data_IF_462049717019
#
_entry.id   IF_462049717019
#
_cell.length_a   1.000
_cell.length_b   1.000
_cell.length_c   1.000
_cell.angle_alpha   90.00
_cell.angle_beta   90.00
_cell.angle_gamma   90.00
#
_symmetry.space_group_name_H-M   'P 1'
#
loop_
_entity.id
_entity.type
_entity.pdbx_description
1 polymer ?
#
# COMPACT_ATOMS: atom_id res chain seq x y z
N UNK A 1 -4.23 17.76 -9.30
CA UNK A 1 -4.33 18.78 -8.79
C UNK A 1 -2.40 18.44 -7.92
N UNK A 2 -2.20 17.16 -7.99
CA UNK A 2 -1.22 16.59 -7.17
C UNK A 2 0.35 17.18 -8.21
N UNK A 3 0.40 17.37 -9.35
CA UNK A 3 1.79 17.73 -9.98
C UNK A 3 1.75 17.06 -11.50
N UNK A 4 0.58 15.89 -11.61
CA UNK A 4 0.50 15.28 -12.76
C UNK A 4 1.11 15.88 -14.24
N UNK A 5 1.37 15.96 -15.19
CA UNK A 5 1.87 16.08 -16.50
C UNK A 5 1.14 15.70 -16.81
N UNK A 6 0.38 13.75 -16.87
CA UNK A 6 -0.19 13.14 -18.27
C UNK A 6 -0.72 12.65 -16.99
N UNK A 7 -1.82 11.95 -17.44
CA UNK A 7 -2.89 10.73 -17.15
C UNK A 7 -3.27 9.66 -18.10
N UNK A 8 -3.05 8.27 -17.96
CA UNK A 8 -3.16 7.13 -18.61
C UNK A 8 -4.47 6.64 -18.51
N UNK A 9 -6.09 6.77 -19.10
CA UNK A 9 -6.53 6.04 -18.54
C UNK A 9 -6.06 4.64 -19.44
N UNK A 10 -6.24 3.44 -18.71
CA UNK A 10 -6.76 2.25 -19.31
C UNK A 10 -8.06 1.85 -19.04
N UNK A 11 -8.53 1.37 -20.48
CA UNK A 11 -9.64 1.01 -20.09
C UNK A 11 -9.36 -0.42 -20.94
N UNK A 12 -10.10 -0.93 -19.49
CA UNK A 12 -9.95 -2.87 -20.00
C UNK A 12 -11.03 -3.51 -19.12
N UNK A 13 -12.20 -4.57 -19.49
CA UNK A 13 -13.02 -5.34 -18.88
C UNK A 13 -11.68 -6.36 -18.34
N UNK A 14 -10.87 -6.80 -18.88
CA UNK A 14 -10.05 -7.78 -18.25
C UNK A 14 -9.20 -7.14 -16.60
N UNK A 15 -9.50 -5.87 -16.69
CA UNK A 15 -8.60 -5.44 -15.04
C UNK A 15 -9.88 -5.28 -14.08
N UNK A 16 -11.11 -5.11 -14.29
CA UNK A 16 -12.15 -5.16 -13.54
C UNK A 16 -11.33 -5.69 -11.75
N UNK A 17 -11.08 -6.88 -12.07
CA UNK A 17 -10.57 -7.79 -10.44
C UNK A 17 -8.92 -7.66 -10.84
N UNK A 18 -8.21 -8.03 -9.76
CA UNK A 18 -6.91 -7.67 -9.30
C UNK A 18 -6.37 -9.03 -10.25
N UNK A 19 -5.34 -8.99 -11.09
CA UNK A 19 -4.33 -9.95 -11.50
C UNK A 19 -3.16 -9.41 -11.36
N UNK A 20 -2.21 -9.85 -10.62
CA UNK A 20 -0.83 -9.25 -11.08
C UNK A 20 0.03 -9.43 -12.49
N UNK A 21 -0.50 -10.62 -13.23
CA UNK A 21 -0.33 -10.84 -14.29
C UNK A 21 -0.96 -10.23 -15.42
N UNK A 22 -2.07 -9.68 -15.87
CA UNK A 22 -2.88 -8.73 -16.40
C UNK A 22 -2.24 -7.11 -16.57
N UNK A 23 -2.62 -7.05 -15.13
CA UNK A 23 -1.73 -5.54 -14.59
C UNK A 23 -0.86 -5.45 -15.05
N UNK A 24 0.28 -6.13 -14.54
CA UNK A 24 1.83 -5.88 -15.41
C UNK A 24 1.40 -6.02 -17.11
N UNK A 25 1.25 -6.81 -17.84
CA UNK A 25 1.26 -7.10 -19.05
C UNK A 25 0.59 -5.44 -19.65
N UNK A 26 -0.21 -4.89 -18.98
CA UNK A 26 -1.24 -3.28 -19.19
C UNK A 26 -0.12 -2.47 -18.98
N UNK A 27 0.27 -2.25 -18.04
CA UNK A 27 1.87 -1.61 -17.40
C UNK A 27 3.03 -2.02 -18.57
N UNK A 28 3.00 -3.10 -18.74
CA UNK A 28 4.66 -2.94 -20.29
C UNK A 28 4.38 -2.30 -20.98
N UNK A 29 3.22 -1.86 -21.84
CA UNK A 29 2.79 -1.90 -22.75
C UNK A 29 2.61 -0.25 -22.74
N UNK A 30 2.39 0.39 -21.65
CA UNK A 30 2.08 1.58 -21.00
C UNK A 30 3.64 2.24 -21.15
N UNK A 31 4.71 1.33 -19.90
CA UNK A 31 5.86 1.32 -20.17
C UNK A 31 6.55 1.60 -21.25
N UNK A 32 6.46 1.07 -22.56
CA UNK A 32 7.45 0.65 -23.41
C UNK A 32 6.75 2.22 -24.46
N UNK A 33 4.97 2.79 -24.30
CA UNK A 33 4.94 3.27 -24.71
C UNK A 33 5.35 5.25 -24.75
N UNK A 34 5.45 5.26 -23.47
CA UNK A 34 5.90 6.46 -22.75
C UNK A 34 7.29 6.19 -22.11
N UNK A 35 8.49 5.36 -22.36
CA UNK A 35 9.27 5.32 -22.42
C UNK A 35 9.90 5.10 -20.73
N UNK A 36 9.00 4.11 -19.86
CA UNK A 36 9.15 4.85 -18.42
C UNK A 36 10.29 4.23 -17.98
N UNK A 37 11.04 4.99 -17.05
CA UNK A 37 12.50 4.35 -16.69
C UNK A 37 12.03 4.06 -15.52
N UNK A 38 11.13 4.77 -14.79
CA UNK A 38 10.86 4.61 -13.30
C UNK A 38 9.33 4.20 -13.13
N UNK A 39 8.82 2.94 -12.70
CA UNK A 39 7.70 3.07 -11.82
C UNK A 39 7.15 2.90 -10.66
N UNK A 40 6.36 3.79 -9.89
CA UNK A 40 6.27 4.12 -8.64
C UNK A 40 5.10 3.19 -8.11
N UNK A 41 4.82 2.46 -7.31
CA UNK A 41 3.52 1.85 -6.81
C UNK A 41 3.17 2.32 -5.62
N UNK A 42 1.72 2.05 -5.33
CA UNK A 42 1.91 2.23 -3.57
C UNK A 42 2.29 1.24 -3.07
N UNK A 43 2.19 1.42 -1.87
CA UNK A 43 2.42 -0.04 -0.82
C UNK A 43 1.18 -0.79 0.12
N UNK A 44 0.29 -1.18 -1.27
CA UNK A 44 -0.95 -2.49 -0.81
C UNK A 44 0.24 -3.68 -0.89
N UNK A 45 -0.66 -5.19 -0.41
CA UNK A 45 -0.23 -6.15 -0.84
C UNK A 45 -0.34 -6.55 -2.35
N UNK A 46 -0.95 -6.15 -3.07
CA UNK A 46 -1.64 -6.08 -4.46
C UNK A 46 -0.63 -5.90 -5.12
N UNK A 47 0.06 -4.58 -4.95
CA UNK A 47 1.56 -3.58 -5.71
C UNK A 47 2.19 -4.30 -5.49
N UNK A 48 2.96 -5.22 -4.23
CA UNK A 48 4.17 -5.81 -3.70
C UNK A 48 4.08 -7.06 -4.96
N UNK A 49 2.91 -8.04 -4.88
CA UNK A 49 2.65 -8.87 -5.99
C UNK A 49 3.13 -8.81 -7.52
N UNK A 50 2.60 -7.64 -7.78
CA UNK A 50 2.13 -6.58 -9.15
C UNK A 50 3.62 -5.84 -9.59
N UNK A 51 4.64 -5.44 -8.38
CA UNK A 51 5.67 -4.99 -8.41
C UNK A 51 7.24 -5.75 -8.79
N UNK A 52 6.50 -7.49 -8.32
CA UNK A 52 7.83 -8.33 -8.50
C UNK A 52 7.56 -9.27 -9.84
N UNK A 53 6.53 -9.23 -9.74
CA UNK A 53 5.80 -10.02 -10.98
C UNK A 53 6.31 -8.70 -12.34
N UNK A 54 6.03 -7.57 -12.35
CA UNK A 54 6.60 -6.82 -13.04
C UNK A 54 7.80 -6.76 -13.57
N UNK A 55 8.74 -6.83 -12.40
CA UNK A 55 10.09 -7.02 -12.30
C UNK A 55 10.80 -8.54 -13.12
N UNK A 56 10.20 -9.71 -12.51
CA UNK A 56 10.33 -10.40 -13.48
C UNK A 56 10.44 -10.54 -15.08
N UNK A 57 9.21 -9.82 -15.57
CA UNK A 57 9.01 -9.80 -16.90
C UNK A 57 9.87 -8.83 -17.56
N UNK A 58 10.20 -7.98 -17.13
CA UNK A 58 10.83 -6.79 -17.63
C UNK A 58 12.40 -6.81 -17.32
N UNK A 59 12.70 -7.48 -16.72
CA UNK A 59 14.61 -7.66 -16.12
C UNK A 59 14.58 -6.35 -15.63
N UNK A 60 13.64 -5.95 -15.08
CA UNK A 60 13.84 -4.75 -13.97
C UNK A 60 13.84 -4.77 -12.81
N UNK A 61 14.69 -3.89 -12.15
CA UNK A 61 15.36 -4.18 -10.45
C UNK A 61 13.61 -3.79 -9.99
N UNK A 62 13.36 -4.73 -8.55
CA UNK A 62 12.26 -3.85 -7.31
C UNK A 62 12.84 -3.93 -6.02
N UNK A 63 11.83 -2.91 -5.71
CA UNK A 63 12.30 -2.65 -4.04
C UNK A 63 11.27 -2.37 -3.70
N UNK A 64 11.06 -2.55 -2.43
CA UNK A 64 9.10 -2.36 -1.86
C UNK A 64 9.66 -1.54 -0.51
N UNK A 65 8.84 -0.99 0.31
CA UNK A 65 8.67 -0.43 1.65
C UNK A 65 10.00 0.98 1.13
N UNK A 66 9.80 1.44 0.77
CA UNK A 66 10.48 2.74 0.67
C UNK A 66 9.93 3.62 1.22
N UNK A 67 10.67 4.13 2.05
CA UNK A 67 10.05 5.63 2.93
C UNK A 67 10.81 6.93 2.73
N UNK A 68 11.93 7.16 1.93
CA UNK A 68 12.22 8.51 1.77
C UNK A 68 12.64 8.52 0.17
N UNK A 69 13.52 9.77 -0.44
CA UNK A 69 13.35 9.90 -1.78
C UNK A 69 15.13 9.33 -2.02
N UNK A 70 15.18 9.32 -3.02
CA UNK A 70 16.32 8.57 -3.53
C UNK A 70 17.49 9.36 -2.58
N UNK A 71 18.58 8.59 -1.82
CA UNK A 71 20.07 9.04 -1.06
C UNK A 71 20.68 9.42 -1.78
N UNK A 72 20.69 8.70 -3.16
CA UNK A 72 21.71 8.64 -4.66
C UNK A 72 21.17 8.36 -5.72
N UNK A 73 21.25 9.64 -6.88
CA UNK A 73 21.12 9.33 -7.93
C UNK A 73 22.23 8.07 -8.86
N UNK A 74 23.31 8.05 -8.65
CA UNK A 74 24.14 7.59 -8.86
C UNK A 74 25.62 7.01 -7.95
N UNK A 75 25.44 5.57 -7.74
CA UNK A 75 24.35 4.42 -8.32
C UNK A 75 23.20 4.99 -7.11
N UNK A 76 21.67 4.82 -8.08
CA UNK A 76 20.70 4.56 -7.58
C UNK A 76 19.83 3.95 -6.37
N UNK A 77 20.06 4.19 -5.22
CA UNK A 77 20.01 4.15 -3.75
C UNK A 77 18.86 4.87 -3.29
N UNK A 78 18.14 3.65 -2.45
CA UNK A 78 16.36 4.29 -1.74
C UNK A 78 16.82 3.19 -0.32
N UNK A 79 16.57 3.94 0.77
CA UNK A 79 15.93 4.42 1.89
C UNK A 79 14.52 3.07 2.16
N UNK A 80 14.86 1.95 2.54
CA UNK A 80 13.73 1.29 2.88
C UNK A 80 13.62 0.77 4.62
N UNK A 81 12.09 0.17 5.06
CA UNK A 81 12.61 -0.81 6.03
C UNK A 81 12.41 -1.84 5.77
N UNK A 82 13.32 -3.00 6.62
CA UNK A 82 13.42 -3.96 6.51
C UNK A 82 12.80 -5.04 7.60
N UNK A 83 12.66 -6.33 8.30
CA UNK A 83 12.36 -7.20 9.31
C UNK A 83 11.39 -6.50 9.85
N UNK A 84 10.51 -6.79 9.26
CA UNK A 84 9.38 -6.09 9.97
C UNK A 84 9.33 -4.72 10.42
N UNK A 85 9.80 -3.46 9.93
CA UNK A 85 9.85 -2.02 10.23
C UNK A 85 10.85 -2.18 11.29
N UNK A 86 11.56 -2.72 11.74
CA UNK A 86 12.46 -2.64 12.50
C UNK A 86 13.91 -2.12 12.23
N UNK A 87 14.54 -2.79 10.96
CA UNK A 87 15.54 -1.54 10.63
C UNK A 87 15.65 -1.14 9.21
N UNK A 88 16.38 -0.13 8.86
CA UNK A 88 16.49 0.65 7.25
C UNK A 88 17.32 -0.10 6.72
N UNK A 89 17.31 -0.33 5.12
CA UNK A 89 18.53 -1.00 4.39
C UNK A 89 18.01 0.31 3.63
N UNK A 90 19.74 0.14 3.16
CA UNK A 90 19.84 0.83 1.68
C UNK A 90 20.37 -0.04 0.56
N UNK A 91 19.33 0.45 -0.52
CA UNK A 91 19.04 -0.77 -1.94
C UNK A 91 19.40 -0.04 -2.70
N UNK A 92 20.70 -0.45 -3.41
CA UNK A 92 21.26 0.14 -4.86
C UNK A 92 20.00 -0.67 -6.19
N UNK A 93 19.87 -0.06 -6.97
CA UNK A 93 18.39 -0.52 -8.14
C UNK A 93 19.60 -0.44 -9.52
N UNK A 94 20.49 -1.53 -9.81
CA UNK A 94 21.06 -1.55 -11.10
C UNK A 94 20.20 -1.50 -11.98
N UNK A 95 19.48 -2.05 -12.55
CA UNK A 95 18.78 -1.94 -13.93
C UNK A 95 18.52 -0.71 -14.48
N UNK A 96 18.77 -0.93 -15.84
CA UNK A 96 17.62 0.83 -16.27
C UNK A 96 16.72 0.80 -15.89
N UNK A 97 15.65 0.19 -15.97
CA UNK A 97 14.25 0.37 -15.15
C UNK A 97 14.24 -0.02 -14.11
N UNK A 98 13.56 0.68 -13.01
CA UNK A 98 13.00 0.71 -12.04
C UNK A 98 11.88 0.81 -11.19
N UNK A 99 11.37 -0.64 -10.40
CA UNK A 99 10.04 -0.70 -10.05
C UNK A 99 10.16 -0.22 -8.31
N UNK A 100 9.59 0.69 -8.46
CA UNK A 100 9.50 1.18 -6.48
C UNK A 100 8.46 0.86 -5.82
N UNK A 101 8.08 0.23 -4.67
CA UNK A 101 7.13 0.68 -3.79
C UNK A 101 7.27 1.16 -2.92
N UNK A 102 6.39 2.49 -2.51
CA UNK A 102 6.98 3.48 -1.64
C UNK A 102 5.39 3.07 -0.11
N UNK A 103 6.02 3.27 1.10
CA UNK A 103 5.21 3.01 2.50
C UNK A 103 3.69 3.99 2.55
N UNK A 104 2.97 4.04 2.39
CA UNK A 104 1.71 4.57 2.99
C UNK A 104 2.16 5.74 4.23
N UNK A 105 1.87 6.92 3.83
CA UNK A 105 1.96 8.11 4.85
C UNK A 105 3.49 8.11 5.18
N UNK A 106 4.71 7.91 4.31
CA UNK A 106 5.65 8.18 4.66
C UNK A 106 6.11 9.46 3.52
N UNK A 107 5.32 9.69 2.84
CA UNK A 107 5.58 11.52 2.09
C UNK A 107 4.62 12.25 2.28
N UNK A 108 4.58 13.37 2.50
CA UNK A 108 3.75 14.08 3.04
C UNK A 108 3.03 14.68 1.54
N UNK A 109 1.61 14.97 1.57
CA UNK A 109 1.36 15.40 0.43
C UNK A 109 1.35 17.53 -0.31
N UNK A 110 1.62 17.32 -1.28
CA UNK A 110 2.28 18.30 -2.03
C UNK A 110 1.00 19.36 -2.71
N UNK A 111 0.37 19.75 -2.17
CA UNK A 111 -0.67 20.55 -3.86
C UNK A 111 0.18 20.98 -4.85
N UNK A 112 0.04 20.82 -5.89
CA UNK A 112 0.90 21.20 -7.25
C UNK A 112 -0.19 21.48 -8.01
N UNK A 113 -0.99 22.38 -8.42
CA UNK A 113 -1.98 22.44 -9.56
C UNK A 113 -1.38 21.85 -10.63
N UNK A 114 -2.02 20.99 -11.49
CA UNK A 114 -1.53 21.37 -13.08
C UNK A 114 -2.87 20.47 -13.56
N UNK A 115 -3.00 20.77 -15.24
CA UNK A 115 -4.34 20.35 -16.11
C UNK A 115 -3.34 19.00 -16.84
N UNK A 116 -3.61 18.03 -16.57
CA UNK A 116 -3.17 16.97 -17.16
C UNK A 116 -3.54 16.42 -18.61
N UNK A 117 -2.26 15.90 -19.12
CA UNK A 117 -3.43 15.57 -20.57
C UNK A 117 -3.77 14.57 -19.97
N UNK A 118 -5.04 14.20 -20.78
CA UNK A 118 -5.49 12.86 -20.32
C UNK A 118 -5.74 11.78 -21.76
N UNK A 119 -5.53 11.06 -21.70
CA UNK A 119 -5.16 10.00 -22.79
C UNK A 119 -5.61 8.44 -21.96
N UNK A 120 -6.41 7.85 -23.36
CA UNK A 120 -7.11 6.53 -22.78
C UNK A 120 -6.80 5.73 -23.91
N UNK A 121 -6.51 4.44 -23.34
CA UNK A 121 -5.86 3.66 -23.94
C UNK A 121 -6.79 1.82 -23.80
N UNK A 122 -6.96 1.29 -24.91
CA UNK A 122 -8.07 0.30 -24.61
C UNK A 122 -6.75 -0.90 -24.99
N UNK A 123 -6.53 -1.83 -23.76
CA UNK A 123 -6.04 -2.96 -23.86
C UNK A 123 -6.13 -3.78 -23.57
N UNK A 124 -6.06 -5.02 -24.71
CA UNK A 124 -6.44 -6.77 -24.48
C UNK A 124 -5.37 -7.48 -23.21
N UNK A 125 -6.02 -7.56 -22.09
CA UNK A 125 -5.05 -8.24 -21.32
C UNK A 125 -5.04 -9.53 -21.96
N UNK A 126 -3.81 -10.09 -21.26
CA UNK A 126 -3.67 -12.07 -21.59
C UNK A 126 -4.63 -12.39 -20.39
N UNK A 127 -4.59 -13.99 -20.98
CA UNK A 127 -5.35 -14.62 -19.71
C UNK A 127 -4.53 -14.94 -18.73
N UNK A 128 -4.97 -14.45 -17.48
CA UNK A 128 -4.44 -14.93 -16.08
C UNK A 128 -4.07 -16.41 -15.93
N UNK A 129 -5.40 -17.25 -16.27
CA UNK A 129 -5.53 -18.73 -15.63
C UNK A 129 -5.85 -18.70 -14.36
N UNK A 130 -6.49 -17.22 -13.96
CA UNK A 130 -6.89 -17.31 -12.44
C UNK A 130 -8.66 -16.59 -12.91
N UNK A 131 -9.24 -17.34 -11.67
CA UNK A 131 -10.20 -16.78 -11.32
C UNK A 131 -10.50 -16.38 -10.36
N UNK A 132 -11.50 -15.22 -9.94
CA UNK A 132 -11.74 -15.06 -8.70
C UNK A 132 -13.21 -15.17 -8.42
N UNK A 133 -13.27 -16.60 -7.22
CA UNK A 133 -14.32 -16.73 -7.07
C UNK A 133 -15.37 -16.30 -5.94
N UNK A 134 -14.83 -15.58 -4.83
CA UNK A 134 -15.47 -14.49 -4.04
C UNK A 134 -14.24 -13.32 -3.52
N UNK A 135 -14.76 -12.27 -3.51
CA UNK A 135 -14.36 -11.05 -2.68
C UNK A 135 -14.95 -10.55 -1.79
N UNK A 136 -14.54 -10.95 -0.60
CA UNK A 136 -14.87 -10.69 0.53
C UNK A 136 -14.33 -9.38 1.15
N UNK A 137 -15.18 -7.62 1.51
CA UNK A 137 -14.83 -6.98 1.08
C UNK A 137 -15.55 -6.52 2.92
N UNK A 138 -14.30 -5.80 3.54
CA UNK A 138 -14.90 -5.57 4.74
C UNK A 138 -15.86 -3.94 4.69
N UNK A 139 -16.87 -3.82 4.80
CA UNK A 139 -17.19 -2.22 5.00
C UNK A 139 -17.76 -1.51 6.15
N UNK A 140 -16.90 -0.42 5.66
CA UNK A 140 -17.13 1.10 6.20
C UNK A 140 -16.38 1.18 7.21
N UNK A 141 -14.89 0.64 7.28
CA UNK A 141 -14.48 1.07 7.92
C UNK A 141 -12.76 1.69 7.33
N UNK A 142 -12.10 3.05 7.51
CA UNK A 142 -10.96 2.86 7.22
C UNK A 142 -9.74 1.67 7.64
N UNK A 143 -9.00 1.13 7.26
CA UNK A 143 -8.25 0.02 6.97
C UNK A 143 -6.98 0.83 7.81
N UNK A 144 -6.51 0.19 8.93
CA UNK A 144 -5.06 0.25 9.53
C UNK A 144 -4.29 0.64 8.60
N UNK A 145 -3.91 -0.27 7.68
CA UNK A 145 -2.88 0.33 6.58
C UNK A 145 -2.96 1.38 5.71
N UNK A 146 -4.07 1.98 5.72
CA UNK A 146 -4.74 3.10 5.20
C UNK A 146 -4.77 4.64 6.19
N UNK A 147 -4.86 4.56 7.30
CA UNK A 147 -5.72 5.38 8.61
C UNK A 147 -4.34 6.37 8.39
N UNK A 148 -4.73 7.71 8.50
CA UNK A 148 -4.22 8.91 9.06
C UNK A 148 -3.65 8.35 10.80
N UNK A 149 -5.08 8.14 11.48
CA UNK A 149 -5.33 7.77 12.92
C UNK A 149 -5.54 6.68 12.98
N UNK A 150 -4.78 6.16 14.00
CA UNK A 150 -5.35 4.94 14.50
C UNK A 150 -5.81 5.04 15.81
N UNK A 151 -6.64 4.57 16.65
CA UNK A 151 -7.10 4.06 18.22
C UNK A 151 -6.43 2.86 18.21
N UNK A 152 -6.05 2.55 18.86
CA UNK A 152 -5.85 0.81 19.51
C UNK A 152 -6.17 1.04 21.17
N UNK A 153 -6.55 -0.18 20.87
CA UNK A 153 -6.52 -0.57 22.86
C UNK A 153 -6.13 -2.03 23.11
N UNK A 154 -6.02 -2.20 24.33
CA UNK A 154 -5.57 -3.23 24.80
C UNK A 154 -6.54 -3.83 26.66
N UNK A 155 -5.55 -4.70 26.71
CA UNK A 155 -6.21 -5.46 27.57
C UNK A 155 -6.69 -4.68 28.98
N UNK A 156 -5.85 -3.05 29.25
CA UNK A 156 -6.67 -2.58 30.41
C UNK A 156 -7.96 -1.71 29.70
N UNK A 157 -8.43 -1.99 29.34
CA UNK A 157 -10.27 -2.10 29.33
C UNK A 157 -11.12 -3.01 29.92
N UNK A 158 -10.39 -4.50 30.32
CA UNK A 158 -11.03 -5.17 31.51
C UNK A 158 -11.80 -5.82 30.32
N UNK A 159 -12.08 -5.70 29.21
CA UNK A 159 -13.38 -6.38 28.97
C UNK A 159 -13.65 -5.69 27.54
N UNK A 160 -14.63 -6.82 26.43
CA UNK A 160 -14.86 -6.60 25.32
C UNK A 160 -16.39 -5.26 25.60
N UNK A 161 -16.96 -5.17 26.50
CA UNK A 161 -17.49 -4.24 26.80
C UNK A 161 -17.28 -2.85 27.15
N UNK A 162 -16.35 -2.98 26.90
CA UNK A 162 -15.39 -1.21 27.20
C UNK A 162 -15.10 -0.91 25.68
N UNK A 163 -15.52 -1.73 24.70
CA UNK A 163 -14.68 -1.34 23.32
C UNK A 163 -15.58 -0.62 22.80
N UNK A 164 -17.05 -0.17 23.15
CA UNK A 164 -17.73 1.25 22.56
C UNK A 164 -17.16 2.84 22.69
N UNK A 165 -16.42 2.42 24.00
CA UNK A 165 -15.54 3.62 23.93
C UNK A 165 -14.44 3.96 22.74
N UNK A 166 -14.17 3.34 22.89
CA UNK A 166 -12.71 3.27 21.63
C UNK A 166 -13.31 3.23 20.07
N UNK A 167 -14.49 2.30 20.09
CA UNK A 167 -15.40 2.84 18.73
C UNK A 167 -15.69 4.06 18.20
N UNK A 168 -16.42 4.91 19.42
CA UNK A 168 -17.04 6.29 19.43
C UNK A 168 -15.56 7.27 19.18
N UNK A 169 -14.86 7.00 19.73
CA UNK A 169 -13.06 7.80 20.00
C UNK A 169 -12.68 7.85 18.48
N UNK A 170 -12.77 6.62 17.94
CA UNK A 170 -12.20 6.14 16.48
C UNK A 170 -13.35 6.98 15.50
N UNK A 171 -14.08 7.05 15.24
CA UNK A 171 -15.63 7.67 14.44
C UNK A 171 -15.33 8.93 14.58
N UNK A 172 -15.20 9.87 16.09
CA UNK A 172 -15.10 11.26 15.80
C UNK A 172 -14.19 11.46 15.55
N UNK A 173 -13.17 10.48 15.47
CA UNK A 173 -11.53 11.26 14.84
C UNK A 173 -11.32 10.96 13.31
N UNK A 174 -12.14 9.70 12.90
CA UNK A 174 -12.24 9.44 11.57
C UNK A 174 -10.99 8.53 11.26
N UNK A 175 -10.66 7.75 12.68
CA UNK A 175 -9.81 6.61 12.80
C UNK A 175 -10.15 5.20 12.69
N UNK A 176 -9.18 4.48 12.24
CA UNK A 176 -9.13 3.40 12.09
C UNK A 176 -9.14 2.61 13.77
N UNK A 177 -10.24 1.70 13.96
CA UNK A 177 -9.45 0.66 15.32
C UNK A 177 -8.42 -0.30 15.29
N UNK A 178 -8.01 -0.36 16.27
CA UNK A 178 -6.58 -1.45 16.50
C UNK A 178 -6.57 -2.05 17.33
N UNK A 179 -6.28 -3.41 18.09
CA UNK A 179 -5.70 -4.16 19.54
C UNK A 179 -4.51 -5.09 19.01
N UNK A 180 -4.09 -4.84 20.51
CA UNK A 180 -2.73 -5.75 21.15
C UNK A 180 -3.36 -6.97 20.53
N UNK A 181 -2.45 -7.87 20.24
CA UNK A 181 -2.27 -9.29 20.34
C UNK A 181 -3.65 -10.19 21.42
N UNK A 182 -3.04 -9.73 22.35
CA UNK A 182 -3.83 -10.60 24.07
C UNK A 182 -5.39 -10.36 23.40
N UNK A 183 -5.91 -9.19 23.24
CA UNK A 183 -7.35 -8.58 22.49
C UNK A 183 -7.66 -9.72 21.87
N UNK A 184 -6.54 -9.99 20.71
CA UNK A 184 -7.34 -10.29 19.38
C UNK A 184 -7.44 -11.93 19.55
N UNK A 185 -6.22 -12.27 20.63
CA UNK A 185 -6.57 -13.53 21.00
C UNK A 185 -7.57 -13.96 21.83
N UNK A 186 -7.80 -13.34 22.93
CA UNK A 186 -9.24 -13.19 23.24
C UNK A 186 -9.84 -13.22 22.73
N UNK A 187 -10.57 -13.53 21.81
CA UNK A 187 -11.94 -13.10 21.06
C UNK A 187 -12.34 -11.72 21.26
N UNK A 188 -11.95 -10.61 21.81
CA UNK A 188 -12.37 -9.41 22.08
C UNK A 188 -12.79 -8.94 20.68
N UNK A 189 -11.25 -8.42 19.99
CA UNK A 189 -11.32 -7.98 18.51
C UNK A 189 -11.41 -8.81 17.44
N UNK A 190 -11.43 -8.68 15.99
CA UNK A 190 -11.14 -9.50 15.38
C UNK A 190 -9.45 -9.57 14.52
N UNK A 191 -9.18 -10.81 14.40
CA UNK A 191 -7.71 -10.72 13.75
C UNK A 191 -7.04 -9.67 13.05
N UNK A 192 -8.77 -8.86 12.00
CA UNK A 192 -7.77 -7.68 11.05
C UNK A 192 -7.65 -6.64 11.29
N UNK A 193 -7.80 -6.55 12.90
CA UNK A 193 -7.44 -5.34 14.23
C UNK A 193 -6.46 -5.09 14.94
N UNK A 194 -5.67 -6.83 14.69
CA UNK A 194 -4.58 -6.79 15.56
C UNK A 194 -2.94 -6.06 14.90
N UNK A 195 -2.55 -5.48 15.93
CA UNK A 195 -1.41 -4.82 15.18
C UNK A 195 -0.06 -5.31 15.88
N UNK A 196 0.87 -4.65 15.29
CA UNK A 196 2.12 -5.35 16.13
C UNK A 196 3.19 -6.31 15.09
N UNK A 197 4.17 -6.99 15.79
CA UNK A 197 5.14 -7.64 14.98
C UNK A 197 4.39 -8.70 14.07
N UNK A 198 3.72 -9.28 14.93
CA UNK A 198 2.78 -10.52 14.40
C UNK A 198 1.45 -10.08 13.66
N UNK A 199 1.03 -8.85 13.63
CA UNK A 199 -0.27 -8.38 13.29
C UNK A 199 -0.25 -7.58 11.68
N UNK A 200 -1.24 -6.51 11.76
CA UNK A 200 -0.87 -5.47 11.05
C UNK A 200 0.18 -4.64 10.83
N UNK A 201 1.16 -3.58 9.89
CA UNK A 201 2.05 -2.81 10.25
C UNK A 201 1.24 -1.65 10.48
N UNK A 202 1.55 -0.82 11.41
CA UNK A 202 1.14 0.79 11.47
C UNK A 202 1.91 1.45 10.79
N UNK A 203 1.65 2.96 10.21
CA UNK A 203 2.23 3.51 9.59
C UNK A 203 1.09 4.83 9.58
N UNK A 204 0.70 5.16 10.94
CA UNK A 204 -0.16 6.51 11.41
C UNK A 204 0.76 7.84 11.36
N UNK A 205 0.10 9.11 11.44
CA UNK A 205 0.28 10.06 11.66
C UNK A 205 0.22 10.31 13.05
N UNK A 206 -1.04 9.61 13.97
CA UNK A 206 -1.27 9.79 14.78
C UNK A 206 -1.65 8.44 15.32
N UNK A 207 -1.09 7.92 16.44
CA UNK A 207 -1.36 6.74 17.07
C UNK A 207 -1.67 6.73 18.40
N UNK A 208 -3.20 6.82 18.98
CA UNK A 208 -3.56 6.80 20.36
C UNK A 208 -3.78 5.33 21.00
N UNK A 209 -2.53 4.79 22.04
CA UNK A 209 -2.85 3.33 22.58
C UNK A 209 -3.82 3.94 24.02
N UNK A 210 -4.61 3.00 24.39
CA UNK A 210 -5.11 3.22 25.20
C UNK A 210 -4.80 1.31 25.97
N UNK A 211 -4.96 1.62 27.38
CA UNK A 211 -4.66 0.25 28.24
C UNK A 211 -3.86 -0.21 27.38
N UNK A 212 -3.06 -0.50 27.22
CA UNK A 212 -1.61 -1.80 25.82
C UNK A 212 -0.46 -2.02 27.16
#
# INVERSE_FOLDING_TARGET
AYGADKIININSPDLNDFSSKKYAHALVEVMKSENSKIVILSSSPNSKYLGAYLSGITDSSFTSNVVELPVSNNPFTLKRTCFTNKAFSLTELKSETKIISITSNSFGIVKNPKNPKIKTIDIKCIDSNQKILNIEKENGSVTIADAEIVVSAGRGLKGPENWTMIELLAETLGAATACSKPVSDMGWRPHSEHVGQTGKPVSSNLYIAIGI
#
